data_IF_445421243322
#
_entry.id   IF_445421243322
#
_cell.length_a   1.000
_cell.length_b   1.000
_cell.length_c   1.000
_cell.angle_alpha   90.00
_cell.angle_beta   90.00
_cell.angle_gamma   90.00
#
_symmetry.space_group_name_H-M   'P 1'
#
loop_
_entity.id
_entity.type
_entity.pdbx_description
1 polymer ?
#
# COMPACT_ATOMS: atom_id res chain seq x y z
N UNK A 1 22.93 -15.64 11.10
CA UNK A 1 22.18 -14.82 10.09
C UNK A 1 22.30 -16.03 8.70
N UNK A 2 20.87 -16.42 8.68
CA UNK A 2 20.27 -17.98 8.06
C UNK A 2 19.46 -16.96 7.16
N UNK A 3 19.71 -16.71 5.92
CA UNK A 3 18.47 -16.12 4.93
C UNK A 3 17.19 -16.96 4.98
N UNK A 4 16.06 -16.57 4.74
CA UNK A 4 15.07 -17.62 5.30
C UNK A 4 14.57 -18.50 3.24
N UNK A 5 15.17 -19.66 3.68
CA UNK A 5 15.07 -20.84 2.60
C UNK A 5 13.82 -20.80 1.88
N UNK A 6 13.30 -19.42 0.96
CA UNK A 6 12.30 -19.97 0.19
C UNK A 6 12.14 -21.28 -0.23
N UNK A 7 10.71 -21.60 -0.69
CA UNK A 7 10.72 -23.33 -1.21
C UNK A 7 9.78 -22.92 -2.46
N UNK A 8 10.38 -23.69 -3.15
CA UNK A 8 9.97 -23.78 -4.84
C UNK A 8 8.42 -23.03 -4.83
N UNK A 9 7.69 -23.50 -4.28
CA UNK A 9 5.95 -23.13 -4.00
C UNK A 9 6.03 -21.66 -3.79
N UNK A 10 6.27 -21.29 -2.72
CA UNK A 10 6.71 -20.01 -2.57
C UNK A 10 6.90 -19.08 -3.46
N UNK A 11 8.33 -19.21 -4.33
CA UNK A 11 8.44 -18.42 -5.55
C UNK A 11 7.84 -19.23 -6.40
N UNK A 12 7.03 -19.90 -7.22
CA UNK A 12 5.98 -20.29 -7.78
C UNK A 12 5.00 -19.26 -7.84
N UNK A 13 4.17 -19.14 -6.73
CA UNK A 13 3.07 -18.32 -5.87
C UNK A 13 3.37 -16.62 -6.45
N UNK A 14 4.95 -16.58 -5.82
CA UNK A 14 5.49 -14.92 -6.06
C UNK A 14 5.29 -14.81 -7.34
N UNK A 15 6.10 -15.45 -8.55
CA UNK A 15 6.18 -15.34 -9.53
C UNK A 15 4.61 -15.14 -10.23
N UNK A 16 3.37 -15.95 -10.55
CA UNK A 16 1.89 -16.13 -10.43
C UNK A 16 1.22 -15.11 -10.27
N UNK A 17 1.57 -14.31 -9.04
CA UNK A 17 1.05 -13.08 -8.93
C UNK A 17 1.70 -12.33 -9.59
N UNK A 18 3.12 -11.95 -9.64
CA UNK A 18 3.56 -10.76 -10.57
C UNK A 18 3.31 -10.68 -12.59
N UNK A 19 2.80 -11.93 -12.59
CA UNK A 19 2.40 -12.37 -13.77
C UNK A 19 0.76 -11.95 -13.86
N UNK A 20 -0.06 -12.16 -12.96
CA UNK A 20 -0.95 -11.47 -13.05
C UNK A 20 -1.07 -10.27 -12.77
N UNK A 21 -0.46 -9.30 -12.01
CA UNK A 21 -0.30 -8.37 -12.04
C UNK A 21 -0.34 -7.60 -13.76
N UNK A 22 1.32 -8.29 -14.12
CA UNK A 22 1.35 -7.98 -15.63
C UNK A 22 0.21 -8.02 -16.99
N UNK A 23 -0.47 -8.81 -16.29
CA UNK A 23 -1.34 -9.20 -17.48
C UNK A 23 -2.63 -8.15 -16.96
N UNK A 24 -2.99 -7.90 -16.14
CA UNK A 24 -3.99 -6.73 -15.36
C UNK A 24 -3.52 -5.54 -16.06
N UNK A 25 -2.33 -4.77 -16.20
CA UNK A 25 -1.55 -3.59 -16.83
C UNK A 25 -1.66 -3.80 -18.13
N UNK A 26 -1.61 -5.27 -18.86
CA UNK A 26 -1.28 -5.02 -20.42
C UNK A 26 -2.81 -5.26 -20.52
N UNK A 27 -3.80 -5.48 -20.01
CA UNK A 27 -5.21 -5.77 -20.22
C UNK A 27 -5.66 -4.06 -20.30
N UNK A 28 -5.45 -3.17 -19.44
CA UNK A 28 -5.51 -1.88 -19.17
C UNK A 28 -4.87 -1.40 -20.61
N UNK A 29 -3.82 -1.24 -20.74
CA UNK A 29 -2.92 -0.55 -22.22
C UNK A 29 -3.58 -1.32 -23.05
N UNK A 30 -3.92 -1.74 -23.59
CA UNK A 30 -4.60 -2.48 -24.81
C UNK A 30 -6.13 -1.91 -24.58
N UNK A 31 -6.63 -2.12 -23.45
CA UNK A 31 -8.47 -1.82 -23.58
C UNK A 31 -8.14 -0.07 -23.70
N UNK A 32 -6.93 1.06 -23.50
CA UNK A 32 -7.07 2.40 -23.57
C UNK A 32 -6.78 2.25 -25.41
N UNK A 33 -6.59 1.70 -25.58
CA UNK A 33 -5.69 1.30 -27.32
C UNK A 33 -7.20 0.67 -28.60
N UNK A 34 -8.40 0.88 -27.96
CA UNK A 34 -9.72 0.73 -28.72
C UNK A 34 -9.75 2.00 -29.86
N UNK A 35 -10.25 1.82 -31.17
CA UNK A 35 -10.21 2.44 -32.34
C UNK A 35 -9.63 4.01 -32.74
N UNK A 36 -10.08 5.25 -31.90
CA UNK A 36 -9.72 6.12 -32.27
C UNK A 36 -8.62 7.02 -32.64
N UNK A 37 -7.99 6.84 -31.14
CA UNK A 37 -6.64 7.56 -31.37
C UNK A 37 -5.11 7.02 -31.03
N UNK A 38 -4.84 6.55 -32.72
CA UNK A 38 -3.59 5.99 -32.45
C UNK A 38 -2.59 7.54 -32.20
N UNK A 39 -2.04 7.46 -30.53
CA UNK A 39 -1.40 9.08 -30.28
C UNK A 39 0.17 8.05 -29.57
N UNK A 40 0.92 8.62 -30.39
CA UNK A 40 2.50 7.77 -29.67
C UNK A 40 2.47 8.60 -28.06
N UNK A 41 2.18 9.66 -27.46
CA UNK A 41 2.26 10.20 -26.52
C UNK A 41 1.91 8.98 -25.62
N UNK A 42 0.49 8.14 -25.78
CA UNK A 42 0.32 7.50 -24.47
C UNK A 42 0.89 6.47 -24.24
N UNK A 43 2.07 5.97 -24.88
CA UNK A 43 3.26 4.53 -24.71
C UNK A 43 4.03 5.35 -24.03
N UNK A 44 4.66 6.69 -24.18
CA UNK A 44 5.76 7.29 -23.54
C UNK A 44 5.14 7.30 -21.93
N UNK A 45 4.28 7.78 -22.12
CA UNK A 45 3.09 8.04 -20.58
C UNK A 45 2.77 6.78 -19.48
N UNK A 46 2.44 5.72 -20.29
CA UNK A 46 2.49 4.75 -19.99
C UNK A 46 3.92 3.90 -19.42
N UNK A 47 4.78 4.00 -20.00
CA UNK A 47 6.08 3.94 -19.87
C UNK A 47 6.65 4.74 -18.78
N UNK A 48 6.77 5.92 -18.27
CA UNK A 48 7.16 6.48 -17.45
C UNK A 48 6.43 6.79 -15.98
N UNK A 49 4.76 5.90 -16.55
CA UNK A 49 4.46 5.31 -15.15
C UNK A 49 4.38 4.10 -14.74
N UNK A 50 4.83 3.41 -15.62
CA UNK A 50 5.04 2.08 -15.00
C UNK A 50 6.74 1.93 -14.24
N UNK A 51 7.39 2.59 -14.99
CA UNK A 51 9.24 3.00 -14.25
C UNK A 51 8.86 3.64 -13.08
N UNK A 52 7.99 4.34 -13.00
CA UNK A 52 7.87 5.40 -11.79
C UNK A 52 7.01 4.44 -10.11
N UNK A 53 6.05 3.82 -10.86
CA UNK A 53 5.68 2.79 -10.71
C UNK A 53 6.51 1.39 -9.63
N UNK A 54 7.60 1.20 -10.38
CA UNK A 54 8.10 0.56 -9.74
C UNK A 54 9.16 0.69 -9.01
N UNK A 55 9.68 1.93 -9.04
CA UNK A 55 10.41 2.97 -8.12
C UNK A 55 10.06 3.18 -7.07
N UNK A 56 8.82 3.35 -7.04
CA UNK A 56 8.08 3.70 -5.97
C UNK A 56 7.59 2.50 -4.76
N UNK A 57 7.31 1.54 -5.77
CA UNK A 57 7.15 -0.08 -4.62
C UNK A 57 8.57 -0.64 -3.86
N UNK A 58 9.67 -0.33 -4.90
CA UNK A 58 11.35 -0.37 -4.28
C UNK A 58 11.15 0.36 -3.12
N UNK A 59 11.12 1.53 -3.04
CA UNK A 59 11.33 2.67 -2.23
C UNK A 59 10.36 2.53 -0.98
N UNK A 60 8.93 2.04 -0.77
CA UNK A 60 8.12 1.73 -0.26
C UNK A 60 8.64 0.21 0.82
N UNK A 61 9.46 -1.11 -0.40
CA UNK A 61 9.85 -2.09 0.54
C UNK A 61 10.57 -1.49 1.54
N UNK A 62 11.77 -0.49 0.89
CA UNK A 62 12.74 -0.40 1.64
C UNK A 62 12.31 0.70 3.19
N UNK A 63 10.89 1.13 3.10
CA UNK A 63 10.90 2.13 4.05
C UNK A 63 10.12 0.94 4.92
N UNK A 64 9.29 0.20 4.61
CA UNK A 64 8.81 -0.96 5.48
C UNK A 64 10.18 -2.19 6.51
N UNK A 65 11.30 -1.67 5.52
CA UNK A 65 12.16 -2.78 6.07
C UNK A 65 13.05 -1.91 6.90
N UNK A 66 13.38 -0.88 6.56
CA UNK A 66 14.06 0.26 7.53
C UNK A 66 12.70 0.65 8.82
N UNK A 67 11.87 0.48 8.99
CA UNK A 67 10.65 0.70 9.66
C UNK A 67 10.65 -0.53 11.05
N UNK A 68 10.91 -1.87 10.29
CA UNK A 68 11.13 -2.94 10.75
C UNK A 68 12.55 -3.33 11.72
N UNK A 69 13.82 -2.53 11.03
CA UNK A 69 14.82 -2.67 11.66
C UNK A 69 15.08 -1.66 12.83
N UNK A 70 14.27 0.05 12.95
CA UNK A 70 14.14 0.72 13.66
C UNK A 70 13.31 0.20 14.85
N UNK A 71 12.37 -0.37 14.95
CA UNK A 71 11.14 -0.95 15.68
C UNK A 71 11.77 -2.18 16.59
N UNK A 72 12.84 -3.29 16.24
CA UNK A 72 14.04 -3.79 16.90
C UNK A 72 14.94 -2.95 17.21
N UNK A 73 15.91 -2.53 16.64
CA UNK A 73 17.12 -1.92 17.35
C UNK A 73 16.99 -0.75 18.16
N UNK A 74 15.76 0.40 18.02
CA UNK A 74 15.86 1.39 18.79
C UNK A 74 14.33 1.29 19.15
N UNK A 75 13.75 0.22 19.33
CA UNK A 75 12.47 0.19 20.01
C UNK A 75 11.30 1.42 19.41
N UNK A 76 11.04 1.90 18.57
CA UNK A 76 10.79 2.78 17.99
C UNK A 76 8.90 2.19 17.62
N UNK A 77 8.33 3.46 18.68
CA UNK A 77 6.91 3.60 18.49
C UNK A 77 6.30 3.34 17.09
N UNK A 78 5.10 2.51 16.72
CA UNK A 78 4.37 2.62 15.45
C UNK A 78 3.92 4.36 15.09
N UNK A 79 3.71 4.77 16.37
CA UNK A 79 2.91 6.25 15.92
C UNK A 79 4.14 6.92 16.09
N UNK A 80 5.29 7.06 16.55
CA UNK A 80 6.66 7.71 16.05
C UNK A 80 7.13 7.35 14.97
N UNK A 81 7.02 6.42 14.41
CA UNK A 81 7.38 5.94 13.00
C UNK A 81 6.82 6.24 12.19
N UNK A 82 5.63 6.35 12.14
CA UNK A 82 4.09 7.16 11.07
C UNK A 82 4.62 8.71 11.25
N UNK A 83 4.69 9.98 12.04
CA UNK A 83 5.35 11.23 12.60
C UNK A 83 6.75 11.66 11.56
N UNK A 84 7.83 10.45 12.15
CA UNK A 84 8.87 10.60 11.93
C UNK A 84 9.17 10.42 10.29
N UNK A 85 8.35 9.40 9.67
CA UNK A 85 8.13 9.04 8.13
C UNK A 85 7.54 10.11 7.25
N UNK A 86 6.23 10.91 8.15
CA UNK A 86 5.22 12.29 7.26
C UNK A 86 5.94 13.42 7.44
N UNK A 87 6.87 13.60 8.66
CA UNK A 87 6.92 15.16 8.42
C UNK A 87 8.22 15.39 7.22
N UNK A 88 9.10 14.42 7.15
CA UNK A 88 10.10 14.51 6.26
C UNK A 88 9.26 14.79 5.07
N UNK A 89 8.56 13.44 4.58
CA UNK A 89 7.87 13.89 3.03
C UNK A 89 7.03 14.69 3.37
N UNK A 90 6.11 15.58 3.85
CA UNK A 90 5.23 16.50 3.59
C UNK A 90 6.38 17.49 3.56
N UNK A 91 7.74 18.23 4.12
CA UNK A 91 8.34 18.96 3.88
C UNK A 91 8.76 18.85 2.67
N UNK A 92 9.36 17.56 1.81
CA UNK A 92 9.67 17.44 0.65
C UNK A 92 8.45 17.68 -0.61
N UNK A 93 7.88 17.30 -0.17
CA UNK A 93 6.21 17.67 -1.03
C UNK A 93 5.84 19.07 -0.97
N UNK A 94 6.32 19.68 -0.11
CA UNK A 94 6.36 21.93 0.09
C UNK A 94 6.84 22.57 -1.20
N UNK A 95 7.58 21.44 -2.11
CA UNK A 95 8.63 22.14 -2.99
C UNK A 95 8.04 22.24 -4.25
N UNK A 96 7.77 20.64 -4.35
CA UNK A 96 6.87 20.57 -5.73
C UNK A 96 5.08 21.44 -5.65
N UNK A 97 4.77 21.33 -4.60
CA UNK A 97 3.23 22.25 -4.29
C UNK A 97 3.32 23.60 -5.09
N UNK A 98 4.26 24.51 -4.55
CA UNK A 98 5.00 25.89 -5.53
C UNK A 98 5.59 26.01 -6.83
N UNK A 99 6.19 24.64 -6.87
CA UNK A 99 6.78 25.14 -8.45
C UNK A 99 6.63 23.93 -9.45
N UNK A 100 6.03 23.17 -9.09
CA UNK A 100 5.61 22.26 -10.37
C UNK A 100 4.39 22.74 -10.82
N UNK A 101 3.66 23.10 -11.92
CA UNK A 101 2.61 23.46 -12.77
C UNK A 101 2.10 22.07 -13.42
N UNK A 102 1.00 22.05 -13.30
CA UNK A 102 0.15 21.08 -14.17
C UNK A 102 -0.72 21.65 -14.93
N UNK A 103 -1.44 20.54 -15.91
CA UNK A 103 -2.43 21.05 -16.61
C UNK A 103 -3.61 20.59 -15.78
N UNK A 104 -5.07 22.04 -16.16
CA UNK A 104 -6.10 21.98 -15.35
C UNK A 104 -6.75 21.28 -15.95
N UNK A 105 -8.44 21.88 -15.21
CA UNK A 105 -9.65 21.16 -16.01
C UNK A 105 -9.89 22.15 -17.15
N UNK A 106 -10.64 21.86 -17.75
CA UNK A 106 -10.97 22.32 -18.93
C UNK A 106 -11.22 23.86 -18.89
N UNK A 107 -10.50 24.90 -19.92
CA UNK A 107 -10.40 26.35 -19.74
C UNK A 107 -9.88 26.96 -18.75
N UNK A 108 -9.05 26.06 -17.72
CA UNK A 108 -7.88 26.84 -17.05
C UNK A 108 -7.13 26.94 -17.87
N UNK A 109 -5.75 27.44 -17.44
CA UNK A 109 -4.71 27.77 -17.90
C UNK A 109 -3.83 26.81 -16.52
N UNK A 110 -2.40 26.38 -16.61
CA UNK A 110 -1.99 25.70 -16.29
C UNK A 110 -1.57 26.45 -14.56
N UNK A 111 -1.69 25.47 -13.91
CA UNK A 111 -1.95 25.72 -12.15
C UNK A 111 -0.82 24.99 -11.73
N UNK A 112 -0.16 25.58 -10.05
CA UNK A 112 0.26 24.90 -9.04
C UNK A 112 -0.53 24.25 -8.00
N UNK A 113 -0.26 23.07 -7.37
CA UNK A 113 -1.28 22.66 -6.63
C UNK A 113 -1.71 23.65 -5.73
N UNK A 114 -0.94 24.46 -5.31
CA UNK A 114 -1.16 25.37 -4.38
C UNK A 114 -2.53 26.63 -5.12
N UNK A 115 -2.40 26.52 -6.28
CA UNK A 115 -3.46 27.63 -6.88
C UNK A 115 -4.74 26.67 -7.48
N UNK A 116 -4.62 25.64 -7.17
CA UNK A 116 -5.61 24.17 -7.11
C UNK A 116 -6.68 24.30 -5.91
N UNK A 117 -5.38 24.20 -4.68
CA UNK A 117 -6.57 24.38 -3.74
C UNK A 117 -6.80 25.77 -2.72
N UNK A 118 -6.42 26.73 -3.20
CA UNK A 118 -6.80 28.01 -3.13
C UNK A 118 -8.31 28.12 -4.10
N UNK A 119 -8.14 27.54 -5.23
CA UNK A 119 -9.09 27.91 -5.69
C UNK A 119 -10.32 27.52 -5.75
N UNK A 120 -10.02 25.99 -5.02
CA UNK A 120 -11.18 24.86 -4.59
C UNK A 120 -12.03 25.08 -3.65
N UNK A 121 -10.64 25.95 -2.74
CA UNK A 121 -11.15 26.29 -1.53
C UNK A 121 -12.35 27.46 -1.36
N UNK A 122 -12.21 28.60 -2.01
CA UNK A 122 -13.42 29.29 -2.86
C UNK A 122 -14.66 28.72 -3.63
N UNK A 123 -14.34 27.60 -4.32
CA UNK A 123 -16.01 27.18 -5.07
C UNK A 123 -16.20 25.96 -4.35
N UNK A 124 -15.99 25.46 -3.79
CA UNK A 124 -16.46 24.55 -2.95
C UNK A 124 -15.61 24.24 -1.34
N UNK A 125 -16.16 24.69 -0.76
CA UNK A 125 -15.71 24.85 0.69
C UNK A 125 -15.78 23.52 1.05
N UNK A 126 -16.83 22.67 0.96
CA UNK A 126 -16.95 21.55 1.61
C UNK A 126 -16.10 20.75 1.18
N UNK A 127 -15.39 20.40 -0.34
CA UNK A 127 -14.72 19.33 -0.53
C UNK A 127 -12.86 19.53 0.45
N UNK A 128 -13.29 20.69 1.13
CA UNK A 128 -11.65 20.97 2.80
C UNK A 128 -11.90 19.83 3.39
N UNK A 129 -13.33 19.66 3.77
CA UNK A 129 -13.62 19.04 5.09
C UNK A 129 -13.21 17.27 4.42
N UNK A 130 -13.53 16.81 3.01
CA UNK A 130 -12.97 15.44 2.72
C UNK A 130 -11.04 15.40 2.24
N UNK A 131 -10.66 16.40 1.88
CA UNK A 131 -9.25 16.50 2.25
C UNK A 131 -8.68 16.52 3.42
N UNK A 132 -9.26 16.84 5.23
CA UNK A 132 -8.97 16.88 5.93
C UNK A 132 -9.24 15.77 6.69
N UNK A 133 -10.46 15.07 6.01
CA UNK A 133 -10.96 13.85 6.71
C UNK A 133 -10.21 12.80 6.06
N UNK A 134 -9.26 12.13 4.54
CA UNK A 134 -8.29 11.24 3.76
C UNK A 134 -7.09 11.72 4.82
N UNK A 135 -6.64 13.20 5.42
CA UNK A 135 -5.49 13.27 5.56
C UNK A 135 -5.31 12.66 6.92
N UNK A 136 -6.59 12.49 8.07
CA UNK A 136 -6.74 11.93 9.53
C UNK A 136 -6.75 10.42 9.19
N UNK A 137 -7.80 10.08 8.26
CA UNK A 137 -7.29 8.48 7.33
C UNK A 137 -6.21 7.80 6.89
N UNK A 138 -5.69 8.73 6.26
CA UNK A 138 -3.91 8.59 6.31
C UNK A 138 -3.03 8.32 7.16
N UNK A 139 -3.14 9.06 8.16
CA UNK A 139 -2.00 8.65 9.62
C UNK A 139 -2.69 7.32 10.28
N UNK A 140 -4.23 6.95 10.20
CA UNK A 140 -4.31 5.83 10.68
C UNK A 140 -4.01 4.98 10.15
N UNK A 141 -4.30 4.59 8.62
CA UNK A 141 -3.40 3.62 7.72
C UNK A 141 -2.25 3.66 7.83
N UNK A 142 -1.18 4.36 7.94
CA UNK A 142 0.22 4.40 8.06
C UNK A 142 0.08 4.28 9.28
N UNK A 143 -0.56 4.08 10.54
CA UNK A 143 -0.04 3.57 11.90
C UNK A 143 -0.56 2.29 11.67
N UNK A 144 -1.76 1.46 11.03
CA UNK A 144 -2.09 0.45 11.13
C UNK A 144 -0.78 -0.37 10.23
N UNK A 145 -0.32 0.41 9.10
CA UNK A 145 0.37 -0.39 8.31
C UNK A 145 1.84 -0.59 9.43
N UNK A 146 2.41 0.10 10.07
CA UNK A 146 3.31 0.28 10.85
C UNK A 146 3.54 -1.00 12.05
N UNK A 147 2.55 -0.79 12.48
CA UNK A 147 1.50 -1.73 13.59
C UNK A 147 1.74 -3.31 13.11
N UNK A 148 1.36 -3.47 12.00
CA UNK A 148 1.17 -4.94 11.43
C UNK A 148 2.72 -5.46 10.62
N UNK A 149 3.34 -4.24 10.36
CA UNK A 149 4.65 -4.69 10.11
C UNK A 149 5.68 -5.48 11.60
N UNK A 150 5.43 -4.73 12.70
CA UNK A 150 5.76 -4.35 13.81
C UNK A 150 5.20 -5.98 14.35
N UNK A 151 4.13 -6.04 14.57
CA UNK A 151 3.32 -7.34 14.83
C UNK A 151 2.93 -8.57 14.50
N UNK A 152 2.89 -8.73 13.12
CA UNK A 152 2.07 -10.25 12.57
C UNK A 152 3.21 -10.48 11.35
N UNK A 153 4.42 -9.58 11.23
CA UNK A 153 5.83 -10.00 10.19
C UNK A 153 5.32 -9.25 8.78
N UNK A 154 6.22 -9.31 7.84
CA UNK A 154 6.34 -8.38 6.64
C UNK A 154 5.27 -9.20 5.82
N UNK A 155 5.21 -10.48 5.81
CA UNK A 155 4.27 -10.90 5.02
C UNK A 155 3.28 -11.11 4.92
N UNK A 156 2.44 -11.03 6.16
CA UNK A 156 1.23 -10.65 6.47
C UNK A 156 0.59 -9.41 6.23
N UNK A 157 1.79 -8.25 6.34
CA UNK A 157 1.37 -6.98 5.93
C UNK A 157 1.01 -6.84 4.07
N UNK A 158 2.05 -7.55 3.53
CA UNK A 158 2.23 -7.75 2.13
C UNK A 158 0.82 -8.12 1.62
N UNK A 159 0.35 -9.77 2.09
CA UNK A 159 -0.97 -10.20 1.49
C UNK A 159 -2.37 -9.00 2.34
N UNK A 160 -2.35 -8.69 3.27
CA UNK A 160 -3.28 -7.67 3.86
C UNK A 160 -3.16 -6.39 2.45
N UNK A 161 -1.83 -5.75 2.09
CA UNK A 161 -1.50 -4.51 1.29
C UNK A 161 -2.36 -5.43 0.49
N UNK A 162 -2.22 -6.46 -0.58
CA UNK A 162 -3.14 -7.10 -1.89
C UNK A 162 -4.42 -7.19 -1.87
N UNK A 163 -4.61 -7.59 -0.97
CA UNK A 163 -5.94 -7.66 -0.55
C UNK A 163 -6.84 -6.66 -0.86
N UNK A 164 -6.30 -5.74 0.34
CA UNK A 164 -7.24 -4.24 0.14
C UNK A 164 -7.12 -3.75 -1.29
N UNK A 165 -5.94 -3.37 -2.09
CA UNK A 165 -5.59 -3.32 -3.34
C UNK A 165 -6.78 -3.70 -4.39
N UNK A 166 -7.20 -5.12 -4.07
CA UNK A 166 -8.05 -5.77 -4.93
C UNK A 166 -9.62 -5.28 -4.66
N UNK A 167 -9.42 -5.03 -3.30
CA UNK A 167 -11.11 -4.78 -2.71
C UNK A 167 -11.09 -3.44 -3.51
N UNK A 168 -10.41 -2.23 -3.47
CA UNK A 168 -10.52 -1.22 -3.80
C UNK A 168 -10.57 -0.78 -5.46
N UNK A 169 -10.15 -2.12 -6.14
CA UNK A 169 -10.46 -2.33 -7.60
C UNK A 169 -12.08 -2.42 -7.85
N UNK A 170 -12.15 -3.41 -7.42
CA UNK A 170 -13.80 -4.13 -6.73
C UNK A 170 -14.64 -2.75 -6.79
N UNK A 171 -14.40 -2.04 -5.60
CA UNK A 171 -14.95 -1.02 -4.89
C UNK A 171 -15.00 0.00 -5.97
N UNK A 172 -14.15 0.70 -7.03
CA UNK A 172 -13.86 1.60 -7.74
C UNK A 172 -14.73 1.07 -8.95
N UNK A 173 -14.51 -0.33 -9.56
CA UNK A 173 -15.59 -0.81 -10.75
C UNK A 173 -17.04 -0.61 -10.49
N UNK A 174 -17.45 -0.78 -9.16
CA UNK A 174 -19.28 -0.79 -8.59
C UNK A 174 -19.68 0.44 -8.51
N UNK A 175 -18.41 1.36 -8.07
CA UNK A 175 -19.01 2.74 -7.81
C UNK A 175 -18.99 3.35 -9.81
N UNK A 176 -18.19 2.50 -10.05
CA UNK A 176 -18.17 3.49 -11.61
C UNK A 176 -17.04 4.30 -11.89
N UNK A 177 -16.24 4.34 -10.99
CA UNK A 177 -14.64 5.27 -11.07
C UNK A 177 -14.07 5.05 -11.56
N UNK A 178 -13.77 3.24 -12.45
CA UNK A 178 -13.44 2.83 -13.37
C UNK A 178 -14.12 2.14 -14.38
N UNK A 179 -13.81 1.96 -15.71
CA UNK A 179 -14.44 1.34 -16.47
C UNK A 179 -13.50 0.32 -16.88
N UNK A 180 -13.88 -0.65 -17.25
CA UNK A 180 -13.66 -1.97 -17.46
C UNK A 180 -13.57 -1.96 -18.89
N UNK A 181 -11.58 -2.88 -19.20
CA UNK A 181 -11.63 -2.45 -20.80
C UNK A 181 -12.81 -3.17 -21.53
N UNK A 182 -12.99 -3.01 -23.14
CA UNK A 182 -14.09 -3.11 -23.65
C UNK A 182 -13.81 -4.55 -24.40
N UNK A 183 -14.44 -5.70 -24.69
CA UNK A 183 -14.08 -7.17 -25.36
C UNK A 183 -13.90 -8.16 -24.46
N UNK A 184 -12.63 -8.93 -24.85
CA UNK A 184 -12.00 -10.06 -24.24
C UNK A 184 -11.24 -9.81 -23.25
N UNK A 185 -10.77 -8.38 -23.08
CA UNK A 185 -9.51 -7.51 -22.25
C UNK A 185 -10.22 -7.70 -20.69
N UNK A 186 -11.86 -7.87 -20.81
CA UNK A 186 -12.33 -7.19 -19.56
C UNK A 186 -12.77 -8.57 -18.85
N UNK A 187 -12.21 -9.76 -19.57
CA UNK A 187 -12.40 -10.86 -18.62
C UNK A 187 -10.90 -11.40 -18.38
N UNK A 188 -9.82 -10.50 -18.93
CA UNK A 188 -8.51 -11.13 -18.79
C UNK A 188 -8.27 -9.85 -17.53
N UNK A 189 -8.73 -8.74 -17.48
CA UNK A 189 -8.88 -8.26 -16.61
C UNK A 189 -8.76 -8.52 -15.09
N UNK A 190 -10.35 -8.55 -15.35
CA UNK A 190 -10.87 -9.68 -13.61
C UNK A 190 -10.86 -10.67 -13.51
N UNK A 191 -9.91 -11.45 -14.48
CA UNK A 191 -9.38 -12.93 -14.19
C UNK A 191 -7.84 -12.26 -13.61
N UNK A 192 -7.63 -12.11 -14.33
CA UNK A 192 -5.77 -10.86 -13.52
C UNK A 192 -5.85 -10.52 -11.97
N UNK A 193 -7.09 -9.84 -11.64
CA UNK A 193 -7.14 -9.46 -10.09
C UNK A 193 -7.60 -10.07 -9.52
N UNK A 194 -8.56 -11.70 -9.63
CA UNK A 194 -8.58 -12.62 -9.18
C UNK A 194 -7.40 -13.14 -8.49
N UNK A 195 -6.84 -14.00 -9.89
CA UNK A 195 -5.65 -14.59 -9.81
C UNK A 195 -4.55 -13.63 -9.14
N UNK A 196 -4.07 -12.54 -9.16
CA UNK A 196 -3.23 -12.19 -8.24
C UNK A 196 -3.55 -12.17 -6.79
N UNK A 197 -4.92 -11.80 -6.35
CA UNK A 197 -5.26 -11.94 -4.89
C UNK A 197 -5.07 -13.03 -4.77
N UNK A 198 -5.40 -14.36 -5.78
CA UNK A 198 -5.24 -15.72 -4.89
C UNK A 198 -3.89 -16.41 -4.75
N UNK A 199 -2.80 -15.66 -5.91
CA UNK A 199 -1.57 -16.17 -5.85
C UNK A 199 -0.86 -15.68 -4.34
N UNK A 200 -1.07 -14.64 -4.30
CA UNK A 200 -0.92 -13.61 -2.48
C UNK A 200 -1.13 -14.64 -1.56
N UNK A 201 -2.49 -15.16 -1.89
CA UNK A 201 -3.11 -15.72 -0.80
C UNK A 201 -2.46 -16.82 -0.21
N UNK A 202 -2.43 -17.68 -1.44
CA UNK A 202 -2.13 -19.00 -1.25
C UNK A 202 -0.29 -19.43 -0.62
N UNK A 203 0.38 -17.68 -1.45
CA UNK A 203 1.57 -17.64 -0.37
C UNK A 203 1.91 -17.31 0.77
N UNK A 204 0.89 -16.53 1.57
CA UNK A 204 0.27 -16.11 2.62
C UNK A 204 0.31 -17.48 3.62
N UNK A 205 -0.49 -18.32 3.07
CA UNK A 205 -1.07 -19.60 3.72
C UNK A 205 0.22 -20.83 3.62
N UNK A 206 1.20 -20.96 2.80
CA UNK A 206 2.24 -21.42 2.86
C UNK A 206 3.37 -20.90 3.27
N UNK A 207 3.71 -19.77 3.74
CA UNK A 207 4.39 -19.36 4.64
C UNK A 207 3.82 -19.40 5.68
N UNK A 208 2.50 -19.46 6.73
CA UNK A 208 2.33 -19.29 7.66
C UNK A 208 2.29 -21.03 8.31
N UNK A 209 2.20 -21.82 7.30
CA UNK A 209 2.22 -23.09 7.66
C UNK A 209 3.63 -23.99 8.00
N UNK A 210 4.59 -22.87 7.01
CA UNK A 210 5.90 -23.24 7.48
C UNK A 210 6.73 -22.17 8.96
N UNK A 211 5.75 -21.55 8.94
CA UNK A 211 6.08 -20.83 10.70
C UNK A 211 5.84 -21.61 11.79
N UNK A 212 4.51 -22.64 11.43
CA UNK A 212 3.79 -23.48 12.65
C UNK A 212 4.69 -24.59 12.36
N UNK A 213 5.28 -24.94 11.08
CA UNK A 213 6.09 -26.30 11.37
C UNK A 213 7.49 -26.20 11.69
N UNK A 214 8.18 -24.92 11.57
CA UNK A 214 9.74 -24.45 12.37
C UNK A 214 9.53 -24.13 13.46
N UNK A 215 7.95 -23.85 14.65
CA UNK A 215 7.79 -23.50 15.07
C UNK A 215 7.46 -24.78 16.55
N UNK A 216 7.24 -26.50 15.88
CA UNK A 216 7.26 -27.32 16.51
C UNK A 216 8.82 -28.21 16.43
N UNK A 217 9.19 -28.73 18.11
CA UNK A 217 8.60 -28.84 19.28
C UNK A 217 9.43 -27.57 20.32
N UNK A 218 9.07 -26.65 20.05
CA UNK A 218 9.81 -25.40 21.27
C UNK A 218 8.62 -25.22 21.80
N UNK A 219 7.12 -25.67 21.68
CA UNK A 219 5.87 -25.10 22.25
C UNK A 219 5.47 -26.46 22.71
N UNK A 220 5.53 -27.27 23.26
CA UNK A 220 5.52 -28.50 23.70
C UNK A 220 5.69 -28.47 25.36
N UNK A 221 6.27 -27.80 26.00
CA UNK A 221 6.55 -27.59 27.38
C UNK A 221 6.22 -26.10 27.81
N UNK A 222 4.94 -26.10 28.52
CA UNK A 222 4.66 -25.49 29.62
C UNK A 222 4.16 -23.50 29.67
N UNK A 223 2.89 -23.50 28.97
CA UNK A 223 2.26 -22.10 29.42
C UNK A 223 1.02 -22.25 29.50
N UNK A 224 0.90 -22.60 30.86
CA UNK A 224 -1.29 -22.34 30.72
C UNK A 224 -1.53 -21.26 30.56
N UNK A 225 -2.41 -20.94 29.62
CA UNK A 225 -3.08 -19.98 29.35
C UNK A 225 -3.95 -19.39 29.87
N UNK A 226 -3.93 -19.20 31.51
CA UNK A 226 -4.32 -19.06 32.73
C UNK A 226 -3.54 -17.25 33.22
N UNK A 227 -2.24 -17.61 33.01
CA UNK A 227 -1.13 -16.05 33.08
C UNK A 227 -0.62 -14.92 32.51
N UNK A 228 -1.43 -15.41 31.25
CA UNK A 228 -1.20 -14.23 30.14
C UNK A 228 -2.08 -13.28 30.73
N UNK A 229 -3.69 -13.15 31.10
CA UNK A 229 -4.19 -12.14 31.48
C UNK A 229 -3.55 -11.16 32.83
N UNK A 230 -2.85 -11.21 33.74
CA UNK A 230 -2.47 -10.62 34.58
C UNK A 230 -1.80 -9.27 33.69
N UNK A 231 -0.94 -8.94 33.09
CA UNK A 231 -0.33 -7.88 32.51
C UNK A 231 -1.00 -6.55 31.49
N UNK A 232 -2.32 -6.48 31.29
CA UNK A 232 -2.83 -5.48 31.04
C UNK A 232 -2.76 -4.24 32.11
N UNK A 233 -1.88 -3.78 32.62
CA UNK A 233 -2.55 -3.11 33.54
C UNK A 233 -1.47 -1.99 33.93
N UNK A 234 -0.01 -1.94 32.84
CA UNK A 234 0.71 -1.01 33.13
C UNK A 234 -0.06 0.45 33.25
N UNK A 235 0.32 0.60 34.71
CA UNK A 235 -0.21 1.82 35.22
C UNK A 235 0.34 3.50 34.78
N UNK A 236 -0.03 4.37 34.55
CA UNK A 236 0.34 5.88 34.31
C UNK A 236 1.57 6.13 35.60
N UNK A 237 2.56 6.37 35.08
CA UNK A 237 3.26 7.41 35.87
C UNK A 237 2.63 8.56 36.71
N UNK A 238 2.26 8.66 38.00
CA UNK A 238 1.78 9.57 38.74
C UNK A 238 2.84 10.74 38.40
N UNK A 239 2.47 12.26 38.79
CA UNK A 239 3.06 13.32 38.32
C UNK A 239 4.08 13.54 39.46
N UNK A 240 5.41 13.71 39.62
CA UNK A 240 6.19 13.57 40.67
C UNK A 240 5.70 15.14 41.25
N UNK A 241 5.29 15.24 42.71
CA UNK A 241 5.22 16.10 43.11
C UNK A 241 6.93 16.76 43.77
N UNK A 242 6.94 18.32 43.32
CA UNK A 242 8.49 18.57 44.07
C UNK A 242 7.85 18.82 45.70
#
# INVERSE_FOLDING_TARGET
>A
SSAPKTTALQLALMLAGVLFAALATLSEAEGAAAPHEARPSSQRHLMLGTFVGVLSIFFAAVNLLCAAELGTSLGVRPLEATFYSALPSAASLLVPTFTVMHPSWPGAGPMTDWQVFRKVMHLSPQTMGLVVLSGIMSVLYSFLQYWLVKNLSPTYTAFAGNFNKAICIGISIWIGLESLPVGAWRVVMVASIFGNAGAFMGYGLAQAGRQDADAGPAKAGGADPKAAKADVGGAWPAPAKA
#
